data_IF_089130277824
#
_entry.id   IF_089130277824
#
_cell.length_a   1.000
_cell.length_b   1.000
_cell.length_c   1.000
_cell.angle_alpha   90.00
_cell.angle_beta   90.00
_cell.angle_gamma   90.00
#
_symmetry.space_group_name_H-M   'P 1'
#
loop_
_entity.id
_entity.type
_entity.pdbx_description
1 polymer ?
#
# COMPACT_ATOMS: atom_id res chain seq x y z
N UNK A 1 -48.58 38.72 91.66
CA UNK A 1 -49.00 37.44 92.55
C UNK A 1 -48.83 35.94 92.05
N UNK A 2 -47.82 35.50 92.62
CA UNK A 2 -47.35 33.91 92.79
C UNK A 2 -46.38 33.75 91.57
N UNK A 3 -45.31 34.01 91.62
CA UNK A 3 -44.16 32.62 91.72
C UNK A 3 -44.24 31.49 91.84
N UNK A 4 -43.37 30.74 90.86
CA UNK A 4 -43.42 29.96 90.74
C UNK A 4 -41.94 28.95 90.08
N UNK A 5 -40.64 29.02 90.53
CA UNK A 5 -39.62 28.10 90.82
C UNK A 5 -39.00 27.74 89.63
N UNK A 6 -37.91 27.79 89.70
CA UNK A 6 -36.86 27.13 88.94
C UNK A 6 -36.67 25.50 89.08
N UNK A 7 -36.62 24.71 88.39
CA UNK A 7 -35.93 23.63 88.38
C UNK A 7 -34.83 22.97 87.46
N UNK A 8 -33.62 23.47 87.90
CA UNK A 8 -32.79 22.75 87.03
C UNK A 8 -32.16 21.59 86.65
N UNK A 9 -32.42 20.69 85.57
CA UNK A 9 -32.22 19.23 85.42
C UNK A 9 -30.92 19.65 84.53
N UNK A 10 -29.74 19.08 85.18
CA UNK A 10 -28.54 18.93 84.20
C UNK A 10 -28.98 17.83 83.42
N UNK A 11 -28.89 17.97 82.56
CA UNK A 11 -28.95 16.73 81.16
C UNK A 11 -27.82 16.49 80.30
N UNK A 12 -26.48 15.75 81.05
CA UNK A 12 -25.63 15.28 80.51
C UNK A 12 -25.62 15.24 79.09
N UNK A 13 -25.23 16.00 78.33
CA UNK A 13 -25.22 15.94 76.83
C UNK A 13 -23.84 14.92 76.27
N UNK A 14 -24.34 13.63 76.10
CA UNK A 14 -23.36 12.51 75.27
C UNK A 14 -23.23 13.37 73.59
N UNK A 15 -22.36 13.80 73.91
CA UNK A 15 -22.07 13.82 72.25
C UNK A 15 -21.10 12.44 71.77
N UNK A 16 -22.44 12.10 70.55
CA UNK A 16 -21.71 11.05 70.17
C UNK A 16 -21.34 11.72 68.85
N UNK A 17 -19.66 11.94 68.88
CA UNK A 17 -19.10 12.08 67.61
C UNK A 17 -19.31 10.63 66.44
N UNK A 18 -20.58 11.12 65.72
CA UNK A 18 -20.73 10.39 64.50
C UNK A 18 -19.13 10.65 63.61
N UNK A 19 -17.93 9.71 63.66
CA UNK A 19 -17.27 9.98 62.62
C UNK A 19 -17.42 9.57 61.29
N UNK A 20 -18.41 10.39 60.54
CA UNK A 20 -18.48 10.51 59.34
C UNK A 20 -16.68 9.71 58.54
N UNK A 21 -16.64 8.53 58.54
CA UNK A 21 -15.91 8.24 57.82
C UNK A 21 -15.75 8.65 56.02
N UNK A 22 -15.30 9.21 55.76
CA UNK A 22 -15.36 9.84 54.36
C UNK A 22 -14.42 8.76 53.46
N UNK A 23 -15.60 8.20 53.26
CA UNK A 23 -15.01 6.58 52.61
C UNK A 23 -14.67 7.61 50.98
N UNK A 24 -13.60 8.24 51.07
CA UNK A 24 -12.67 8.41 49.71
C UNK A 24 -13.21 7.16 48.99
N UNK A 25 -14.08 7.09 47.67
CA UNK A 25 -14.07 6.49 46.77
C UNK A 25 -12.13 6.09 46.33
N UNK A 26 -11.80 4.98 47.26
CA UNK A 26 -10.63 4.85 46.61
C UNK A 26 -11.05 4.02 44.83
N UNK A 27 -10.51 4.90 43.85
CA UNK A 27 -10.89 4.59 42.45
C UNK A 27 -10.39 2.68 42.58
N UNK A 28 -11.36 2.07 42.50
CA UNK A 28 -11.06 0.97 42.33
C UNK A 28 -10.52 0.94 41.21
N UNK A 29 -8.87 1.10 40.82
CA UNK A 29 -8.16 0.85 39.52
C UNK A 29 -7.64 -1.09 39.91
N UNK A 30 -8.52 -1.34 38.06
CA UNK A 30 -8.53 -2.85 38.03
C UNK A 30 -7.53 -2.98 38.15
N UNK A 31 -6.22 -3.45 39.35
CA UNK A 31 -5.18 -3.81 39.48
C UNK A 31 -5.46 -5.46 39.03
N UNK A 32 -4.53 -5.27 38.08
CA UNK A 32 -4.27 -7.08 37.43
C UNK A 32 -3.50 -7.31 39.10
N UNK A 33 -3.55 -8.55 39.13
CA UNK A 33 -2.77 -9.34 40.06
C UNK A 33 -1.32 -9.32 39.65
N UNK A 34 -0.71 -9.23 40.57
CA UNK A 34 1.33 -8.70 40.09
C UNK A 34 1.46 -9.71 39.27
N UNK A 35 1.17 -10.85 39.12
CA UNK A 35 1.79 -11.98 38.44
C UNK A 35 1.25 -12.24 36.92
N UNK A 36 -0.18 -12.11 37.01
CA UNK A 36 -0.70 -11.76 35.85
C UNK A 36 -0.36 -10.35 35.22
N UNK A 37 0.41 -9.47 36.05
CA UNK A 37 0.89 -8.08 35.10
C UNK A 37 2.23 -8.22 34.71
N UNK A 38 3.11 -9.21 35.47
CA UNK A 38 4.19 -9.51 34.87
C UNK A 38 4.31 -10.45 33.64
N UNK A 39 3.19 -11.57 33.94
CA UNK A 39 3.02 -12.35 32.75
C UNK A 39 2.78 -11.64 31.84
N UNK A 40 1.73 -11.25 31.34
CA UNK A 40 1.61 -9.86 30.39
C UNK A 40 2.82 -8.99 29.89
N UNK A 41 3.34 -8.49 31.08
CA UNK A 41 4.62 -7.74 30.29
C UNK A 41 5.55 -8.79 29.60
N UNK A 42 5.81 -9.88 30.12
CA UNK A 42 6.68 -10.66 29.64
C UNK A 42 6.26 -11.02 28.07
N UNK A 43 5.22 -11.72 28.10
CA UNK A 43 4.47 -12.11 26.98
C UNK A 43 4.64 -10.71 25.52
N UNK A 44 4.35 -9.72 26.05
CA UNK A 44 3.94 -8.56 25.28
C UNK A 44 5.25 -7.34 24.87
N UNK A 45 5.54 -7.13 25.84
CA UNK A 45 6.28 -6.10 26.49
C UNK A 45 8.06 -6.47 26.39
N UNK A 46 8.15 -7.74 26.87
CA UNK A 46 9.83 -7.97 26.94
C UNK A 46 10.08 -9.30 25.29
N UNK A 47 11.65 -9.10 24.99
CA UNK A 47 12.07 -9.99 23.90
C UNK A 47 12.13 -11.74 24.55
N UNK A 48 11.57 -12.02 25.63
CA UNK A 48 11.74 -13.32 26.20
C UNK A 48 11.00 -14.37 25.24
N UNK A 49 9.71 -13.65 24.61
CA UNK A 49 9.55 -14.97 23.89
C UNK A 49 9.51 -14.40 22.13
N UNK A 50 10.36 -13.39 22.04
CA UNK A 50 10.31 -13.12 20.60
C UNK A 50 11.76 -13.70 19.91
N UNK A 51 11.07 -14.40 19.02
CA UNK A 51 12.07 -15.11 18.20
C UNK A 51 12.80 -14.41 17.57
N UNK A 52 13.92 -15.10 17.25
CA UNK A 52 15.05 -14.62 16.02
C UNK A 52 14.24 -14.50 14.77
N UNK A 53 14.24 -13.08 14.20
CA UNK A 53 13.24 -12.62 12.68
C UNK A 53 14.09 -12.47 12.05
N UNK A 54 14.23 -13.27 10.63
CA UNK A 54 14.77 -13.01 9.94
C UNK A 54 14.57 -11.52 9.33
N UNK A 55 15.86 -10.30 9.26
CA UNK A 55 15.95 -9.23 8.28
C UNK A 55 14.76 -9.44 7.20
N UNK A 56 13.65 -8.56 6.70
CA UNK A 56 13.11 -8.56 5.63
C UNK A 56 14.41 -8.61 4.14
N UNK A 57 14.25 -9.41 2.99
CA UNK A 57 15.02 -9.67 2.52
C UNK A 57 14.49 -9.77 1.21
N UNK A 58 15.05 -8.36 0.22
CA UNK A 58 14.96 -8.08 -1.28
C UNK A 58 15.98 -9.11 -1.83
N UNK A 59 15.23 -9.60 -3.05
CA UNK A 59 16.34 -10.38 -3.86
C UNK A 59 16.64 -9.30 -4.83
N UNK A 60 18.64 -8.54 -5.28
CA UNK A 60 18.90 -7.88 -5.99
C UNK A 60 19.35 -8.48 -7.16
N UNK A 61 19.53 -9.93 -7.58
CA UNK A 61 20.05 -10.74 -8.85
C UNK A 61 19.35 -11.76 -7.97
N UNK A 62 20.13 -13.20 -9.03
CA UNK A 62 19.53 -14.22 -9.07
C UNK A 62 20.93 -15.08 -7.66
N UNK A 63 21.52 -14.30 -7.19
CA UNK A 63 22.71 -14.42 -6.64
C UNK A 63 22.80 -14.03 -4.93
N UNK A 64 22.52 -12.99 -4.81
CA UNK A 64 22.35 -12.34 -4.35
C UNK A 64 21.10 -11.79 -3.28
N UNK A 65 20.80 -11.11 -2.49
CA UNK A 65 19.83 -10.53 -1.43
C UNK A 65 20.71 -9.02 -0.81
N UNK A 66 19.58 -8.52 -0.62
CA UNK A 66 19.60 -7.19 0.58
C UNK A 66 18.54 -6.94 1.21
N UNK A 67 19.05 -6.42 3.20
CA UNK A 67 18.18 -6.57 3.80
C UNK A 67 18.68 -4.80 4.46
N UNK A 68 18.41 -4.58 5.56
CA UNK A 68 18.13 -3.46 6.06
C UNK A 68 19.13 -3.67 7.24
N UNK A 69 20.10 -3.28 8.26
CA UNK A 69 20.72 -2.99 9.53
C UNK A 69 20.97 -2.41 9.98
N UNK A 70 21.36 -2.19 11.32
CA UNK A 70 21.75 -0.91 12.03
C UNK A 70 23.32 -0.44 11.54
N UNK A 71 23.42 0.76 11.26
CA UNK A 71 24.68 0.93 11.24
C UNK A 71 26.16 0.97 12.27
N UNK A 72 26.72 0.22 12.41
CA UNK A 72 27.99 0.33 12.99
C UNK A 72 28.97 1.91 12.95
N UNK A 73 28.72 2.32 12.15
CA UNK A 73 29.42 3.86 11.93
C UNK A 73 28.46 5.10 12.55
N UNK A 74 27.23 4.43 12.09
CA UNK A 74 26.78 6.41 12.36
C UNK A 74 25.10 5.48 12.97
N UNK A 75 25.10 6.22 14.39
CA UNK A 75 24.33 6.13 15.42
C UNK A 75 22.77 6.03 15.34
N UNK A 76 21.71 5.52 15.08
CA UNK A 76 20.46 5.49 14.49
C UNK A 76 20.58 5.40 13.24
N UNK A 77 21.35 5.12 12.42
CA UNK A 77 21.37 4.94 11.12
C UNK A 77 20.86 3.33 10.57
N UNK A 78 20.72 3.45 9.22
CA UNK A 78 20.14 2.21 8.96
C UNK A 78 21.24 1.52 7.25
N UNK A 79 22.36 0.91 7.13
CA UNK A 79 23.03 0.25 6.25
C UNK A 79 22.24 -0.46 5.62
N UNK A 80 22.22 -0.47 3.95
CA UNK A 80 21.37 -1.13 3.08
C UNK A 80 23.09 -2.87 2.55
N UNK A 81 23.16 -4.15 3.34
CA UNK A 81 23.72 -5.05 3.64
C UNK A 81 23.15 -5.88 2.36
N UNK A 82 23.99 -6.58 1.47
CA UNK A 82 24.15 -7.37 0.39
C UNK A 82 24.66 -8.79 1.21
N UNK A 83 23.96 -10.36 0.71
CA UNK A 83 24.35 -11.75 1.25
C UNK A 83 24.32 -12.19 -0.11
N UNK A 84 25.32 -12.73 -0.53
CA UNK A 84 25.85 -13.76 -1.36
C UNK A 84 24.66 -14.75 -0.71
N UNK A 85 23.76 -15.86 -1.55
CA UNK A 85 23.01 -16.55 -1.35
C UNK A 85 23.83 -17.88 -1.09
N UNK A 86 24.81 -18.12 -1.93
CA UNK A 86 25.88 -19.02 -1.87
C UNK A 86 26.69 -19.58 -0.64
N UNK A 87 27.15 -18.56 0.18
CA UNK A 87 28.22 -18.97 0.70
C UNK A 87 28.00 -17.97 2.31
N UNK A 88 26.91 -16.72 2.24
CA UNK A 88 26.77 -15.92 3.03
C UNK A 88 27.09 -14.52 2.97
N UNK A 89 28.42 -14.90 2.32
CA UNK A 89 29.28 -13.72 2.44
C UNK A 89 28.26 -12.18 2.43
N UNK A 90 28.84 -11.39 3.46
CA UNK A 90 28.24 -10.01 3.93
C UNK A 90 28.78 -8.86 2.91
N UNK A 91 28.37 -7.76 2.79
CA UNK A 91 28.95 -6.69 2.13
C UNK A 91 28.03 -5.36 2.45
N UNK A 92 28.22 -4.48 3.10
CA UNK A 92 27.60 -2.90 2.87
C UNK A 92 27.70 -2.48 1.71
N UNK A 93 26.44 -2.08 0.72
CA UNK A 93 26.29 -1.66 -0.62
C UNK A 93 26.38 -0.32 -0.07
N UNK A 94 25.18 0.09 0.78
CA UNK A 94 24.98 1.80 1.29
C UNK A 94 25.25 2.11 2.15
N UNK A 95 26.16 2.38 2.85
CA UNK A 95 26.17 2.65 3.92
C UNK A 95 25.49 3.80 4.74
N UNK A 96 25.04 4.35 5.73
CA UNK A 96 24.23 4.99 6.49
C UNK A 96 24.83 6.89 6.06
N UNK A 97 25.65 6.67 6.38
CA UNK A 97 26.09 8.48 6.14
C UNK A 97 26.08 8.76 4.46
N UNK A 98 25.66 7.88 3.34
CA UNK A 98 25.28 8.45 2.25
C UNK A 98 23.89 8.56 1.57
N UNK A 99 22.62 8.40 3.34
CA UNK A 99 21.30 8.70 3.26
C UNK A 99 21.06 9.47 4.39
N UNK A 100 22.07 10.63 4.41
CA UNK A 100 22.43 12.17 5.22
C UNK A 100 22.24 13.31 4.04
N UNK A 101 21.16 13.85 4.09
CA UNK A 101 20.59 15.03 2.92
C UNK A 101 21.50 16.02 3.47
N UNK A 102 21.97 17.03 2.63
CA UNK A 102 22.64 18.31 3.04
C UNK A 102 21.70 18.81 4.08
N UNK A 103 22.27 19.25 4.80
CA UNK A 103 21.87 20.34 6.34
C UNK A 103 21.06 19.50 7.28
N UNK A 104 21.53 17.91 7.15
CA UNK A 104 20.40 17.18 8.16
C UNK A 104 21.32 16.83 8.97
N UNK A 105 20.78 16.50 10.31
CA UNK A 105 21.67 16.28 11.50
C UNK A 105 21.90 14.66 12.01
N UNK A 106 21.15 13.80 11.34
CA UNK A 106 20.76 12.63 10.89
C UNK A 106 20.78 12.02 9.40
N UNK A 107 20.65 10.98 9.41
CA UNK A 107 20.47 9.86 7.90
C UNK A 107 18.74 9.41 7.67
N UNK A 108 18.69 8.91 6.77
CA UNK A 108 17.20 9.06 6.52
C UNK A 108 16.81 7.62 6.96
N UNK A 109 15.46 7.75 8.04
CA UNK A 109 15.24 6.61 8.49
C UNK A 109 14.67 5.84 6.90
N UNK A 110 15.23 4.78 6.71
CA UNK A 110 14.91 3.81 5.43
C UNK A 110 13.74 3.10 6.20
N UNK A 111 12.37 3.27 5.53
CA UNK A 111 11.07 2.50 5.18
C UNK A 111 10.73 1.84 4.60
N UNK A 112 11.67 1.84 3.32
CA UNK A 112 11.56 0.99 1.83
C UNK A 112 12.31 1.20 1.30
N UNK A 113 12.93 0.58 -0.05
CA UNK A 113 14.17 1.19 -0.70
C UNK A 113 13.54 0.28 -2.05
N UNK A 114 14.18 0.96 -3.54
CA UNK A 114 14.22 -0.46 -4.48
C UNK A 114 15.21 0.29 -5.58
N UNK A 115 15.94 -0.63 -6.03
CA UNK A 115 17.13 -0.35 -7.34
C UNK A 115 17.02 -0.02 -8.96
N UNK A 116 17.21 0.54 -9.51
CA UNK A 116 17.32 1.32 -10.71
C UNK A 116 17.49 -0.09 -11.37
N UNK A 117 17.09 -0.34 -12.53
CA UNK A 117 17.06 -2.40 -13.08
C UNK A 117 18.58 -1.97 -13.48
N UNK A 118 19.61 -1.03 -13.62
CA UNK A 118 21.38 -1.38 -13.98
C UNK A 118 22.00 -1.74 -12.20
N UNK A 119 20.96 -1.02 -11.50
CA UNK A 119 22.08 -0.90 -10.02
C UNK A 119 22.52 0.93 -9.89
N UNK A 120 22.00 1.28 -10.42
CA UNK A 120 23.22 2.89 -10.49
C UNK A 120 22.71 3.65 -9.39
N UNK A 121 20.99 3.38 -9.25
CA UNK A 121 20.30 4.41 -8.07
C UNK A 121 19.80 3.71 -7.02
N UNK A 122 19.73 4.20 -6.25
CA UNK A 122 18.52 3.37 -5.09
C UNK A 122 17.55 4.47 -4.73
N UNK A 123 16.70 4.66 -4.75
CA UNK A 123 14.90 4.73 -4.38
C UNK A 123 14.89 4.55 -3.02
N UNK A 124 14.53 5.70 -2.01
CA UNK A 124 14.85 5.44 -0.88
C UNK A 124 13.16 6.40 -0.47
N UNK A 125 12.22 4.98 0.30
CA UNK A 125 10.90 5.83 0.99
C UNK A 125 10.87 5.89 2.23
N UNK A 126 10.51 7.42 2.88
CA UNK A 126 10.63 7.36 4.09
C UNK A 126 9.57 8.42 4.66
N UNK A 127 9.65 8.81 5.84
CA UNK A 127 8.83 9.88 6.27
C UNK A 127 7.20 9.75 6.17
N UNK A 128 6.57 8.23 6.16
CA UNK A 128 5.59 7.74 5.55
C UNK A 128 4.40 8.06 6.73
N UNK A 129 3.21 7.87 5.75
CA UNK A 129 1.78 8.25 6.73
C UNK A 129 1.34 7.26 5.97
N UNK A 130 0.38 7.21 7.13
CA UNK A 130 -1.14 5.98 7.38
C UNK A 130 -1.93 6.63 6.41
N UNK A 131 -2.50 5.88 4.87
CA UNK A 131 -3.63 6.81 4.43
C UNK A 131 -4.86 5.83 4.69
N UNK A 132 -5.46 4.34 4.38
CA UNK A 132 -5.83 3.41 4.86
C UNK A 132 -5.22 2.49 5.84
N UNK A 133 -4.98 1.33 5.56
CA UNK A 133 -4.70 0.14 6.40
C UNK A 133 -3.01 0.12 6.10
N UNK A 134 -2.50 1.04 5.15
CA UNK A 134 -0.78 1.07 5.54
C UNK A 134 -0.33 2.58 4.88
N UNK A 135 0.99 2.54 5.00
CA UNK A 135 1.76 3.40 5.25
C UNK A 135 1.79 3.85 3.55
N UNK A 136 1.43 4.34 2.55
CA UNK A 136 1.44 4.05 1.27
C UNK A 136 1.96 6.22 0.56
N UNK A 137 1.59 6.90 1.83
CA UNK A 137 2.14 8.01 1.19
C UNK A 137 3.50 8.35 1.96
N UNK A 138 4.34 8.94 1.35
CA UNK A 138 6.17 9.82 1.83
C UNK A 138 6.60 10.69 1.14
N UNK A 139 7.83 10.98 2.01
CA UNK A 139 8.87 10.90 0.94
C UNK A 139 9.55 10.38 0.16
N UNK A 140 10.53 10.74 -0.98
CA UNK A 140 11.49 9.33 -1.77
C UNK A 140 12.48 10.33 -1.62
N UNK A 141 13.80 9.80 -2.12
CA UNK A 141 14.36 10.38 -2.26
C UNK A 141 15.57 9.42 -2.99
N UNK A 142 16.42 9.75 -4.37
CA UNK A 142 17.27 9.19 -4.94
C UNK A 142 18.75 9.46 -4.58
N UNK A 143 19.65 8.10 -4.28
CA UNK A 143 20.66 8.08 -4.41
C UNK A 143 21.83 7.76 -5.21
N UNK A 144 22.78 8.38 -6.15
CA UNK A 144 23.89 7.41 -7.02
C UNK A 144 24.56 7.14 -6.28
N UNK A 145 24.44 5.87 -6.36
CA UNK A 145 25.30 5.16 -5.60
C UNK A 145 27.26 5.26 -6.81
N UNK A 146 27.23 5.88 -7.73
CA UNK A 146 28.56 5.91 -7.56
C UNK A 146 29.10 7.23 -7.24
N UNK A 147 28.24 8.27 -7.42
CA UNK A 147 28.74 9.91 -6.91
C UNK A 147 28.80 9.75 -5.56
N UNK A 148 27.39 9.13 -4.73
CA UNK A 148 27.35 9.67 -3.31
C UNK A 148 25.95 10.69 -3.49
N UNK A 149 25.44 11.23 -4.55
CA UNK A 149 24.41 12.26 -4.18
C UNK A 149 22.87 11.72 -4.05
N UNK A 150 22.89 12.70 -3.30
CA UNK A 150 21.42 12.23 -2.60
C UNK A 150 20.30 13.76 -2.39
N UNK A 151 19.28 13.16 -3.16
CA UNK A 151 18.24 14.62 -3.52
C UNK A 151 16.88 13.76 -3.81
N UNK A 152 15.97 15.09 -3.28
CA UNK A 152 14.66 14.54 -2.71
C UNK A 152 13.93 14.48 -4.26
N UNK A 153 13.48 13.24 -4.34
CA UNK A 153 12.12 13.41 -5.36
C UNK A 153 10.63 14.06 -4.99
N UNK A 154 10.41 15.30 -6.12
CA UNK A 154 9.72 16.00 -6.33
C UNK A 154 9.58 17.63 -5.24
N UNK A 155 11.09 17.82 -5.75
CA UNK A 155 11.96 18.92 -4.37
C UNK A 155 10.70 20.21 -3.72
N UNK A 156 9.80 20.43 -4.61
CA UNK A 156 9.04 21.49 -4.77
C UNK A 156 7.84 21.10 -3.84
N UNK A 157 7.27 19.69 -3.42
CA UNK A 157 6.03 19.13 -2.61
C UNK A 157 6.30 19.48 -1.33
N UNK A 158 5.23 19.06 -0.59
CA UNK A 158 4.62 19.22 0.90
C UNK A 158 5.82 17.53 1.29
N UNK A 159 6.24 17.96 2.53
CA UNK A 159 7.07 16.88 3.14
C UNK A 159 5.63 15.31 3.39
N UNK A 160 5.80 14.40 2.68
CA UNK A 160 4.57 13.07 3.60
C UNK A 160 3.78 13.35 2.27
N UNK A 161 3.80 13.63 1.16
CA UNK A 161 2.41 13.75 0.07
C UNK A 161 2.59 12.48 -1.07
N UNK A 162 4.26 12.49 -1.51
CA UNK A 162 4.12 11.58 -2.30
C UNK A 162 3.57 10.18 -1.86
N UNK A 163 3.27 9.27 -3.80
CA UNK A 163 3.05 7.97 -3.39
C UNK A 163 3.71 7.18 -4.55
N UNK A 164 3.96 5.99 -4.43
CA UNK A 164 3.83 4.91 -5.26
C UNK A 164 5.35 5.39 -6.04
N UNK A 165 6.27 6.04 -5.67
CA UNK A 165 7.55 6.27 -6.62
C UNK A 165 8.24 5.18 -7.65
N UNK A 166 8.22 5.09 -8.59
CA UNK A 166 9.38 3.95 -8.70
C UNK A 166 9.90 4.40 -9.99
N UNK A 167 11.04 4.06 -10.22
CA UNK A 167 12.01 3.94 -11.54
C UNK A 167 11.56 3.63 -12.42
N UNK A 168 11.96 4.54 -13.83
CA UNK A 168 11.04 3.64 -15.24
C UNK A 168 12.41 2.40 -15.46
N UNK A 169 11.83 1.91 -16.64
CA UNK A 169 12.81 0.36 -16.44
C UNK A 169 14.17 0.29 -17.11
N UNK A 170 13.96 1.60 -17.96
CA UNK A 170 15.70 2.23 -18.72
C UNK A 170 16.64 2.97 -17.16
N UNK A 171 15.83 3.22 -16.78
CA UNK A 171 16.84 3.92 -14.84
C UNK A 171 16.50 5.52 -15.29
N UNK A 172 16.27 5.97 -16.44
CA UNK A 172 16.16 7.30 -16.71
C UNK A 172 15.52 8.20 -15.87
N UNK A 173 14.04 8.28 -15.29
CA UNK A 173 12.98 8.64 -14.55
C UNK A 173 12.81 8.04 -13.39
N UNK A 174 11.88 8.67 -12.75
CA UNK A 174 11.15 8.51 -11.94
C UNK A 174 9.87 9.22 -11.89
N UNK A 175 8.77 7.84 -11.91
CA UNK A 175 7.19 8.50 -12.04
C UNK A 175 6.34 8.39 -10.53
N UNK A 176 5.00 9.43 -9.62
CA UNK A 176 4.94 9.35 -8.74
C UNK A 176 3.78 9.64 -8.90
N UNK A 177 2.94 9.04 -7.65
CA UNK A 177 1.21 10.17 -7.80
C UNK A 177 1.60 10.78 -6.51
N UNK A 178 0.96 12.56 -6.81
CA UNK A 178 1.20 13.52 -5.85
C UNK A 178 -0.04 14.66 -6.12
N UNK A 179 -1.29 14.16 -5.05
CA UNK A 179 -2.67 15.11 -5.35
C UNK A 179 -3.33 14.51 -6.04
N UNK A 180 -3.25 12.98 -6.49
CA UNK A 180 -4.61 12.16 -7.41
C UNK A 180 -4.03 12.40 -8.79
N UNK A 181 -2.17 13.13 -9.00
CA UNK A 181 -2.50 12.89 -10.13
C UNK A 181 -0.74 12.34 -10.83
N UNK A 182 -0.22 12.11 -11.79
CA UNK A 182 0.80 11.14 -12.04
C UNK A 182 1.91 12.12 -12.40
N UNK A 183 2.80 12.49 -12.27
CA UNK A 183 3.97 13.77 -12.46
C UNK A 183 5.54 12.18 -12.71
N UNK A 184 6.68 12.75 -13.61
CA UNK A 184 7.90 12.25 -14.01
C UNK A 184 8.22 13.44 -13.75
N UNK A 185 9.39 12.63 -13.75
CA UNK A 185 10.82 13.86 -13.36
C UNK A 185 12.14 12.92 -14.13
N UNK A 186 13.19 13.41 -14.21
CA UNK A 186 14.58 12.83 -14.42
C UNK A 186 15.42 12.23 -13.43
N UNK A 187 15.55 10.71 -13.12
CA UNK A 187 16.69 10.54 -12.19
C UNK A 187 17.48 11.76 -11.79
N UNK A 188 18.17 12.03 -12.70
CA UNK A 188 19.26 13.39 -12.49
C UNK A 188 19.19 14.48 -11.83
N UNK A 189 18.02 14.51 -11.59
CA UNK A 189 16.88 15.95 -11.20
C UNK A 189 16.56 16.61 -12.78
N UNK A 190 15.73 17.84 -12.37
CA UNK A 190 15.40 18.53 -13.43
C UNK A 190 14.05 18.73 -13.53
N UNK A 191 13.44 19.59 -14.58
CA UNK A 191 12.07 19.49 -14.61
C UNK A 191 11.19 18.80 -14.55
N UNK A 192 9.93 18.80 -13.82
CA UNK A 192 8.62 17.54 -13.46
C UNK A 192 7.63 17.40 -14.21
N UNK A 193 7.77 16.81 -15.20
CA UNK A 193 6.29 16.68 -15.72
C UNK A 193 4.89 16.48 -15.44
N UNK A 194 3.85 16.97 -15.20
CA UNK A 194 2.68 16.30 -14.97
C UNK A 194 1.81 15.55 -15.99
N UNK A 195 1.31 14.82 -15.76
CA UNK A 195 0.90 13.33 -16.97
C UNK A 195 -0.55 13.45 -17.05
N UNK A 196 -1.19 14.11 -16.26
CA UNK A 196 -2.59 13.64 -15.71
C UNK A 196 -3.32 14.96 -14.98
N UNK A 197 -4.38 15.65 -15.27
CA UNK A 197 -4.12 16.81 -14.68
C UNK A 197 -6.32 17.24 -14.21
N UNK A 198 -6.78 16.22 -14.24
CA UNK A 198 -8.20 16.40 -14.05
C UNK A 198 -8.47 15.78 -12.29
N UNK A 199 -7.10 15.17 -11.54
CA UNK A 199 -7.56 15.25 -10.16
C UNK A 199 -8.70 16.05 -9.54
N UNK A 200 -9.28 15.44 -8.72
CA UNK A 200 -10.06 15.94 -7.37
C UNK A 200 -9.97 15.30 -6.40
N UNK A 201 -10.95 15.98 -5.40
CA UNK A 201 -11.77 14.89 -4.54
C UNK A 201 -12.20 13.83 -4.69
N UNK A 202 -12.59 13.44 -5.63
CA UNK A 202 -13.04 11.81 -6.11
C UNK A 202 -13.06 11.54 -7.33
N UNK A 203 -11.98 11.87 -8.00
CA UNK A 203 -11.22 11.68 -9.07
C UNK A 203 -10.26 11.13 -9.12
N UNK A 204 -9.52 10.48 -9.02
CA UNK A 204 -7.35 9.92 -9.06
C UNK A 204 -7.20 9.63 -9.84
N UNK A 205 -6.44 9.83 -10.76
CA UNK A 205 -5.09 8.89 -11.03
C UNK A 205 -3.94 8.38 -10.83
N UNK A 206 -3.66 7.04 -11.37
CA UNK A 206 -2.76 6.49 -10.66
C UNK A 206 -2.49 5.83 -9.38
N UNK A 207 -3.99 5.65 -8.64
CA UNK A 207 -3.73 5.10 -7.04
C UNK A 207 -5.04 4.72 -7.00
N UNK A 208 -5.78 3.27 -6.07
CA UNK A 208 -6.33 2.86 -6.41
C UNK A 208 -7.83 3.48 -4.90
N UNK A 209 -8.97 3.68 -5.30
CA UNK A 209 -9.93 3.92 -4.63
C UNK A 209 -9.90 2.57 -3.02
N UNK A 210 -11.24 3.18 -1.81
CA UNK A 210 -10.84 1.91 -0.64
C UNK A 210 -11.33 0.65 -1.06
N UNK A 211 -12.45 0.61 -1.62
CA UNK A 211 -12.67 -0.81 -2.08
C UNK A 211 -11.70 -1.59 -3.09
N UNK A 212 -10.88 -1.23 -4.18
CA UNK A 212 -9.62 -1.65 -4.64
C UNK A 212 -8.61 -2.03 -4.08
N UNK A 213 -7.97 -1.10 -3.05
CA UNK A 213 -7.36 -1.63 -1.49
C UNK A 213 -7.65 -2.58 -1.15
N UNK A 214 -9.17 -2.71 -0.61
CA UNK A 214 -9.50 -3.67 0.34
C UNK A 214 -9.56 -5.19 -0.05
N UNK A 215 -10.15 -4.97 -1.64
CA UNK A 215 -11.02 -6.41 -2.24
C UNK A 215 -9.95 -7.09 -3.27
N UNK A 216 -9.33 -6.43 -3.67
CA UNK A 216 -8.33 -6.52 -4.77
C UNK A 216 -6.53 -6.47 -4.48
N UNK A 217 -6.38 -5.95 -3.37
CA UNK A 217 -5.20 -5.82 -2.84
C UNK A 217 -4.05 -4.26 -4.14
N UNK A 218 -5.03 -3.72 -4.44
CA UNK A 218 -4.70 -2.60 -5.37
C UNK A 218 -4.04 -1.60 -5.07
N UNK A 219 -3.20 -1.46 -4.89
CA UNK A 219 -2.65 -0.05 -4.23
C UNK A 219 -1.89 1.37 -4.71
N UNK A 220 -1.07 0.75 -5.68
CA UNK A 220 -0.39 1.10 -6.51
C UNK A 220 -1.15 1.03 -7.95
N UNK A 221 -1.54 2.39 -8.33
CA UNK A 221 -2.70 2.17 -9.54
C UNK A 221 -1.61 2.82 -10.84
N UNK A 222 -0.01 2.64 -11.36
CA UNK A 222 0.04 2.76 -12.59
C UNK A 222 1.47 2.02 -12.66
N UNK A 223 1.61 1.85 -14.20
CA UNK A 223 2.57 0.81 -14.98
C UNK A 223 3.71 0.93 -15.38
N UNK A 224 4.82 1.07 -15.93
CA UNK A 224 5.47 1.60 -16.77
C UNK A 224 5.22 0.82 -17.64
N UNK A 225 5.66 1.40 -19.48
CA UNK A 225 5.87 0.35 -19.81
C UNK A 225 7.27 -0.12 -20.62
N UNK A 226 7.24 -1.40 -21.13
CA UNK A 226 8.75 -1.66 -20.99
C UNK A 226 9.95 -1.16 -21.95
N UNK A 227 9.59 -0.04 -22.83
CA UNK A 227 10.33 0.47 -23.60
C UNK A 227 10.52 2.11 -22.65
N UNK A 228 10.19 2.45 -21.85
CA UNK A 228 10.08 3.89 -20.92
C UNK A 228 9.12 4.59 -21.16
N UNK A 229 8.60 4.75 -22.43
CA UNK A 229 8.08 5.55 -22.87
C UNK A 229 6.36 6.45 -22.17
N UNK A 230 6.14 5.29 -21.94
CA UNK A 230 4.25 5.42 -21.68
C UNK A 230 4.11 4.96 -19.86
N UNK A 231 2.95 5.45 -19.71
CA UNK A 231 2.74 5.07 -18.21
C UNK A 231 1.21 4.56 -18.94
N UNK A 232 0.74 2.92 -18.18
CA UNK A 232 -0.36 2.69 -18.17
C UNK A 232 -1.41 2.98 -16.73
N UNK A 233 -2.54 3.21 -16.52
CA UNK A 233 -2.85 3.89 -14.85
C UNK A 233 -4.62 3.61 -15.05
N UNK A 234 -4.74 3.01 -13.57
CA UNK A 234 -6.37 3.11 -13.31
C UNK A 234 -6.55 4.98 -13.05
N UNK A 235 -7.51 5.24 -13.59
CA UNK A 235 -8.41 6.36 -12.85
C UNK A 235 -9.75 6.16 -12.29
N UNK A 236 -10.30 6.62 -11.48
CA UNK A 236 -11.60 6.22 -10.25
C UNK A 236 -12.19 7.77 -10.20
N UNK A 237 -12.94 7.00 -10.71
CA UNK A 237 -14.55 8.12 -10.54
C UNK A 237 -15.15 8.06 -9.44
N UNK A 238 -15.14 8.08 -8.19
CA UNK A 238 -15.83 8.27 -6.84
C UNK A 238 -17.02 9.02 -7.03
N UNK A 239 -17.44 9.87 -7.97
CA UNK A 239 -18.04 11.36 -7.04
C UNK A 239 -19.26 10.20 -6.99
N UNK A 240 -20.20 9.49 -7.39
CA UNK A 240 -21.18 8.61 -7.12
C UNK A 240 -21.06 7.85 -5.82
N UNK A 241 -19.67 7.10 -5.37
CA UNK A 241 -19.91 7.06 -3.89
C UNK A 241 -20.35 7.65 -2.80
N UNK A 242 -21.11 6.89 -1.66
CA UNK A 242 -21.31 7.48 -0.69
C UNK A 242 -20.28 7.43 0.52
N UNK A 243 -20.50 8.64 1.35
CA UNK A 243 -19.41 8.82 2.90
C UNK A 243 -20.27 7.86 3.51
N UNK A 244 -19.20 6.92 3.87
CA UNK A 244 -19.46 6.25 5.15
C UNK A 244 -18.24 7.13 6.68
N UNK A 245 -19.22 7.53 7.57
CA UNK A 245 -18.46 8.12 9.12
C UNK A 245 -17.76 7.37 9.79
N UNK A 246 -16.58 7.03 9.85
CA UNK A 246 -16.14 6.86 11.23
C UNK A 246 -15.72 7.58 12.48
N UNK A 247 -16.37 7.25 13.54
CA UNK A 247 -16.17 8.00 14.88
C UNK A 247 -14.48 7.46 15.22
N UNK A 248 -13.85 8.53 15.75
CA UNK A 248 -12.59 8.34 16.17
C UNK A 248 -12.34 9.26 17.38
N UNK A 249 -12.07 8.16 18.77
CA UNK A 249 -12.48 8.49 20.17
C UNK A 249 -11.25 8.11 20.30
N UNK A 250 -9.75 7.85 19.91
CA UNK A 250 -8.50 7.20 19.96
C UNK A 250 -7.74 8.39 20.33
N UNK A 251 -7.77 9.03 19.46
CA UNK A 251 -6.58 9.48 18.99
C UNK A 251 -6.60 11.21 19.48
N UNK A 252 -7.58 11.82 20.53
CA UNK A 252 -7.54 13.13 20.84
C UNK A 252 -8.84 13.07 22.20
N UNK A 253 -8.78 13.99 22.79
CA UNK A 253 -9.43 14.13 24.14
C UNK A 253 -10.96 13.83 23.99
N UNK A 254 -11.29 14.82 22.00
CA UNK A 254 -12.70 14.51 22.27
C UNK A 254 -12.62 13.99 20.59
N UNK A 255 -13.97 12.63 20.74
CA UNK A 255 -13.82 12.20 19.24
C UNK A 255 -14.37 13.54 18.11
N UNK A 256 -13.91 12.96 17.17
CA UNK A 256 -13.81 13.73 15.84
C UNK A 256 -14.12 12.84 14.63
N UNK A 257 -15.06 13.12 13.69
CA UNK A 257 -15.63 11.76 12.16
C UNK A 257 -14.33 12.23 11.41
N UNK A 258 -13.86 10.99 10.79
CA UNK A 258 -13.44 11.08 9.64
C UNK A 258 -14.38 10.39 8.72
N UNK A 259 -14.87 10.87 7.25
CA UNK A 259 -15.42 10.02 6.08
C UNK A 259 -14.35 9.48 5.43
N UNK A 260 -14.97 9.05 4.77
CA UNK A 260 -14.65 7.78 3.26
C UNK A 260 -15.53 7.39 2.54
N UNK A 261 -14.64 7.29 1.76
CA UNK A 261 -15.99 6.83 0.34
C UNK A 261 -16.14 5.30 0.52
N UNK A 262 -17.32 5.11 0.54
CA UNK A 262 -17.31 3.71 1.24
C UNK A 262 -18.51 2.96 0.82
N UNK A 263 -18.52 2.04 -0.71
CA UNK A 263 -19.99 1.75 -1.57
C UNK A 263 -20.29 0.33 -0.57
N UNK A 264 -21.64 0.28 0.51
CA UNK A 264 -22.25 -0.60 0.43
C UNK A 264 -22.29 -1.39 -0.44
N UNK A 265 -22.70 -2.88 -0.32
CA UNK A 265 -23.47 -4.33 -0.88
C UNK A 265 -24.39 -3.11 -1.54
N UNK A 266 -24.20 -3.71 -3.04
CA UNK A 266 -25.45 -2.62 -3.90
C UNK A 266 -25.72 -1.96 -4.00
N UNK A 267 -24.51 -0.73 -3.46
CA UNK A 267 -24.54 0.45 -3.45
C UNK A 267 -23.70 0.95 -5.10
N UNK A 268 -23.90 1.92 -5.60
CA UNK A 268 -23.25 2.75 -6.79
C UNK A 268 -21.63 2.39 -6.08
N UNK A 269 -20.52 2.05 -7.06
CA UNK A 269 -19.04 1.77 -6.85
C UNK A 269 -18.85 3.16 -7.83
N UNK A 270 -17.02 3.32 -7.68
CA UNK A 270 -16.69 3.94 -8.22
C UNK A 270 -16.32 3.66 -9.73
N UNK A 271 -16.96 4.51 -10.75
CA UNK A 271 -16.21 4.57 -12.54
C UNK A 271 -14.86 3.99 -12.42
N UNK A 272 -14.53 3.30 -12.75
CA UNK A 272 -12.96 2.45 -13.29
C UNK A 272 -12.82 2.41 -15.02
N UNK A 273 -11.68 3.38 -15.11
CA UNK A 273 -10.76 3.06 -16.46
C UNK A 273 -9.43 2.84 -16.24
N UNK A 274 -9.07 2.58 -17.60
CA UNK A 274 -7.54 2.39 -17.88
C UNK A 274 -7.12 2.91 -19.13
N UNK A 275 -6.07 4.40 -19.06
CA UNK A 275 -5.67 5.26 -19.48
C UNK A 275 -3.97 4.77 -19.89
N UNK A 276 -3.50 5.17 -21.22
CA UNK A 276 -1.86 5.15 -21.04
C UNK A 276 -1.71 6.40 -21.68
N UNK A 277 -0.79 7.23 -21.52
CA UNK A 277 -0.19 8.60 -21.63
C UNK A 277 1.14 8.63 -21.95
N UNK A 278 1.79 9.78 -22.62
CA UNK A 278 3.46 9.54 -22.62
C UNK A 278 4.11 9.73 -21.68
N UNK A 279 5.20 9.87 -21.31
CA UNK A 279 6.04 9.98 -20.52
C UNK A 279 6.48 11.88 -20.72
N UNK A 280 6.24 12.16 -22.40
CA UNK A 280 6.40 13.58 -22.53
C UNK A 280 5.31 14.47 -22.01
N UNK A 281 3.77 14.01 -21.53
CA UNK A 281 2.87 14.68 -21.44
C UNK A 281 1.87 14.18 -23.19
N UNK A 282 0.89 14.87 -22.97
CA UNK A 282 -0.30 14.74 -24.24
C UNK A 282 -1.20 13.94 -23.74
N UNK A 283 -2.18 14.04 -24.91
CA UNK A 283 -3.47 13.34 -24.65
C UNK A 283 -3.39 11.85 -24.36
N UNK A 284 -4.15 10.82 -23.44
CA UNK A 284 -4.77 10.21 -22.55
C UNK A 284 -5.03 9.27 -23.77
N UNK A 285 -4.57 8.07 -24.29
CA UNK A 285 -5.81 6.84 -24.98
C UNK A 285 -6.40 5.99 -24.23
N UNK A 286 -7.15 5.98 -24.22
CA UNK A 286 -8.40 5.15 -22.76
C UNK A 286 -8.71 3.70 -23.43
N UNK A 287 -8.67 2.68 -22.59
CA UNK A 287 -8.87 1.56 -23.37
C UNK A 287 -10.56 1.47 -22.99
N UNK A 288 -10.95 1.15 -24.26
CA UNK A 288 -12.57 0.60 -24.78
C UNK A 288 -13.25 -0.45 -24.25
N UNK A 289 -12.94 -0.62 -22.82
CA UNK A 289 -13.76 -1.70 -21.89
C UNK A 289 -15.14 -1.60 -22.47
N UNK A 290 -15.69 -2.62 -22.39
CA UNK A 290 -16.73 -2.84 -22.48
C UNK A 290 -17.93 -2.93 -21.53
N UNK A 291 -18.92 -2.56 -21.38
CA UNK A 291 -19.96 -2.00 -20.66
C UNK A 291 -19.69 -0.92 -19.64
N UNK A 292 -20.59 -0.40 -18.50
CA UNK A 292 -20.52 0.86 -17.63
C UNK A 292 -19.24 0.68 -16.86
N UNK A 293 -18.48 1.61 -16.52
CA UNK A 293 -17.45 1.86 -15.54
C UNK A 293 -17.88 1.89 -14.62
N UNK A 294 -19.14 1.70 -13.86
CA UNK A 294 -19.50 1.61 -12.67
C UNK A 294 -20.14 0.29 -12.48
N UNK A 295 -20.18 -0.60 -13.25
CA UNK A 295 -20.38 -2.19 -13.14
C UNK A 295 -19.52 -3.45 -13.66
N UNK A 296 -18.28 -2.56 -13.88
CA UNK A 296 -17.06 -3.92 -14.31
C UNK A 296 -15.90 -3.32 -12.88
N UNK A 297 -15.50 -4.12 -12.36
CA UNK A 297 -14.00 -4.28 -11.76
C UNK A 297 -13.09 -4.31 -12.87
N UNK A 298 -11.61 -3.51 -12.66
CA UNK A 298 -10.64 -3.96 -13.65
C UNK A 298 -9.51 -3.91 -12.01
N UNK A 299 -9.83 -5.67 -11.60
CA UNK A 299 -8.65 -5.69 -10.48
C UNK A 299 -7.06 -5.57 -10.60
N UNK A 300 -6.89 -5.84 -12.02
CA UNK A 300 -5.74 -6.22 -12.45
C UNK A 300 -5.42 -5.83 -13.87
N UNK A 301 -3.98 -5.37 -14.08
CA UNK A 301 -3.07 -4.95 -14.85
C UNK A 301 -1.65 -5.04 -15.19
N UNK A 302 -1.35 -5.22 -16.44
CA UNK A 302 -0.02 -5.32 -16.58
C UNK A 302 0.76 -5.23 -18.30
N UNK A 303 1.70 -4.44 -18.50
CA UNK A 303 2.15 -4.55 -19.99
C UNK A 303 2.34 -6.06 -20.82
N UNK A 304 1.82 -5.70 -21.84
CA UNK A 304 1.87 -7.25 -22.92
C UNK A 304 2.73 -6.63 -23.96
N UNK A 305 3.97 -6.25 -23.24
CA UNK A 305 5.20 -5.34 -24.66
C UNK A 305 4.54 -3.89 -24.96
N UNK A 306 5.78 -3.17 -25.08
CA UNK A 306 5.55 -1.99 -25.27
C UNK A 306 4.25 -1.14 -26.41
N UNK A 307 3.48 -2.06 -27.13
CA UNK A 307 2.34 -1.51 -27.63
C UNK A 307 1.20 -2.43 -27.35
N UNK A 308 0.93 -2.96 -26.00
CA UNK A 308 -0.40 -3.40 -25.51
C UNK A 308 -0.49 -3.22 -24.13
N UNK A 309 -1.60 -3.39 -22.98
CA UNK A 309 -1.71 -3.84 -21.72
C UNK A 309 -2.54 -4.37 -21.64
N UNK A 310 -2.02 -5.66 -21.24
CA UNK A 310 -3.04 -6.87 -20.53
C UNK A 310 -3.62 -6.42 -19.50
N UNK A 311 -5.36 -6.61 -19.40
CA UNK A 311 -6.50 -6.06 -18.10
C UNK A 311 -7.20 -7.22 -17.98
N UNK A 312 -7.26 -7.59 -16.60
CA UNK A 312 -8.02 -8.69 -16.52
C UNK A 312 -9.51 -7.20 -15.98
N UNK A 313 -10.82 -7.55 -17.03
CA UNK A 313 -11.95 -7.02 -16.94
C UNK A 313 -13.37 -8.06 -16.28
N UNK A 314 -13.51 -7.85 -15.39
CA UNK A 314 -14.85 -8.57 -14.21
C UNK A 314 -15.97 -7.76 -13.85
N UNK A 315 -17.01 -8.39 -14.04
CA UNK A 315 -17.94 -7.95 -14.45
C UNK A 315 -18.55 -7.57 -12.26
N UNK A 316 -19.75 -7.15 -12.56
CA UNK A 316 -19.76 -7.06 -10.99
C UNK A 316 -20.31 -7.61 -10.24
N UNK A 317 -20.95 -8.90 -10.66
CA UNK A 317 -21.42 -9.98 -10.06
C UNK A 317 -19.86 -11.30 -9.69
N UNK A 318 -19.05 -10.85 -10.27
CA UNK A 318 -17.62 -11.61 -9.83
C UNK A 318 -17.87 -12.79 -10.43
N UNK A 319 -18.59 -13.25 -11.69
CA UNK A 319 -19.05 -14.47 -12.02
C UNK A 319 -18.18 -14.77 -13.46
N UNK A 320 -17.89 -13.57 -13.97
CA UNK A 320 -17.18 -13.52 -15.07
C UNK A 320 -15.89 -12.57 -15.26
N UNK A 321 -14.47 -13.26 -15.42
CA UNK A 321 -13.32 -12.32 -15.40
C UNK A 321 -13.05 -12.40 -17.33
N UNK A 322 -12.99 -11.58 -17.69
CA UNK A 322 -12.24 -11.21 -19.18
C UNK A 322 -10.66 -10.85 -19.05
N UNK A 323 -10.17 -11.25 -19.61
CA UNK A 323 -8.74 -11.03 -19.89
C UNK A 323 -8.60 -10.44 -21.42
N UNK A 324 -8.15 -9.32 -21.41
CA UNK A 324 -8.01 -8.29 -22.65
C UNK A 324 -6.40 -8.19 -23.16
N UNK A 325 -6.25 -7.60 -24.01
CA UNK A 325 -5.24 -6.65 -24.74
C UNK A 325 -5.94 -5.55 -25.26
N UNK A 326 -5.31 -4.35 -24.33
CA UNK A 326 -5.95 -2.78 -25.10
C UNK A 326 -4.53 -2.13 -25.52
N UNK A 327 -4.93 -1.40 -27.24
CA UNK A 327 -3.81 -1.26 -27.40
C UNK A 327 -2.98 0.42 -27.13
N UNK A 328 -1.85 0.27 -26.61
CA UNK A 328 -1.85 1.66 -25.96
C UNK A 328 -1.77 2.84 -27.07
N UNK A 329 -2.14 3.00 -27.88
CA UNK A 329 -1.84 3.30 -29.02
C UNK A 329 -3.56 4.17 -30.00
N UNK A 330 -4.42 3.21 -29.87
CA UNK A 330 -6.29 3.14 -30.66
C UNK A 330 -6.58 2.94 -29.13
N UNK A 331 -6.62 2.85 -27.85
CA UNK A 331 -7.47 2.11 -26.97
C UNK A 331 -7.99 0.61 -27.43
N UNK A 332 -8.26 -0.20 -28.66
CA UNK A 332 -9.16 -1.00 -28.99
C UNK A 332 -8.46 -2.33 -28.10
N UNK A 333 -9.72 -2.76 -28.03
CA UNK A 333 -9.42 -4.27 -27.03
C UNK A 333 -9.31 -5.54 -27.97
N UNK A 334 -8.96 -6.19 -27.44
CA UNK A 334 -8.82 -7.79 -28.38
C UNK A 334 -8.99 -8.71 -27.13
N UNK A 335 -9.96 -9.39 -26.97
CA UNK A 335 -10.25 -10.59 -25.59
C UNK A 335 -9.53 -11.93 -26.13
N UNK A 336 -8.73 -12.26 -25.53
CA UNK A 336 -7.47 -13.55 -25.14
C UNK A 336 -8.27 -15.06 -24.03
N UNK A 337 -8.79 -14.22 -23.34
CA UNK A 337 -9.90 -15.16 -22.40
C UNK A 337 -10.70 -15.20 -21.85
N UNK A 338 -11.36 -15.73 -21.37
CA UNK A 338 -12.73 -15.51 -20.69
C UNK A 338 -12.98 -16.71 -19.88
N UNK A 339 -12.63 -16.27 -18.41
CA UNK A 339 -13.20 -17.52 -17.22
C UNK A 339 -14.30 -17.21 -16.85
N UNK A 340 -15.52 -17.88 -16.62
CA UNK A 340 -16.64 -17.59 -15.90
C UNK A 340 -17.32 -19.16 -15.35
N UNK A 341 -17.97 -18.95 -14.07
CA UNK A 341 -18.48 -20.02 -13.04
C UNK A 341 -19.93 -18.99 -13.23
N UNK A 342 -20.76 -20.42 -12.72
CA UNK A 342 -22.10 -19.89 -11.58
C UNK A 342 -22.44 -19.08 -11.01
N UNK A 343 -20.95 -18.88 -9.56
CA UNK A 343 -21.36 -18.83 -8.71
C UNK A 343 -20.40 -17.32 -8.25
N UNK A 344 -18.80 -17.88 -8.70
CA UNK A 344 -17.63 -17.17 -8.79
C UNK A 344 -16.23 -17.01 -9.18
N UNK A 345 -15.75 -16.18 -9.70
CA UNK A 345 -14.93 -16.45 -10.10
C UNK A 345 -13.42 -15.38 -9.46
N UNK A 346 -12.57 -15.76 -9.26
CA UNK A 346 -11.31 -15.06 -8.00
C UNK A 346 -10.58 -14.74 -9.44
N UNK A 347 -9.90 -13.45 -8.78
CA UNK A 347 -8.64 -12.66 -9.85
C UNK A 347 -7.33 -13.26 -10.03
N UNK A 348 -6.93 -13.83 -10.35
CA UNK A 348 -5.56 -13.85 -10.99
C UNK A 348 -4.48 -13.06 -11.02
N UNK A 349 -3.62 -13.09 -9.88
CA UNK A 349 -2.67 -12.11 -9.44
C UNK A 349 -1.40 -12.68 -10.35
N UNK A 350 -1.12 -13.63 -9.98
CA UNK A 350 0.18 -14.68 -10.39
C UNK A 350 0.17 -15.08 -12.26
N UNK A 351 -0.38 -14.34 -12.92
CA UNK A 351 -0.30 -13.73 -14.79
C UNK A 351 1.31 -13.43 -14.75
N UNK A 352 1.95 -15.00 -15.51
CA UNK A 352 3.33 -14.26 -15.88
C UNK A 352 3.07 -14.40 -17.61
N UNK A 353 3.61 -13.42 -18.33
CA UNK A 353 4.37 -13.69 -19.61
C UNK A 353 5.58 -14.74 -19.60
N UNK A 354 5.26 -15.95 -20.78
CA UNK A 354 6.06 -16.86 -21.45
C UNK A 354 6.52 -16.58 -22.51
N UNK A 355 7.78 -17.25 -23.13
CA UNK A 355 8.06 -17.24 -24.39
C UNK A 355 8.05 -15.42 -25.36
N UNK A 356 8.88 -14.88 -24.85
CA UNK A 356 8.92 -13.56 -25.26
C UNK A 356 7.28 -13.05 -25.64
N UNK A 357 6.59 -13.21 -24.47
CA UNK A 357 5.36 -12.60 -24.81
C UNK A 357 3.88 -13.35 -25.83
N UNK A 358 4.83 -14.88 -26.54
CA UNK A 358 3.32 -15.49 -26.74
C UNK A 358 2.88 -16.28 -25.91
N UNK A 359 3.01 -16.62 -24.62
CA UNK A 359 2.11 -17.29 -24.02
C UNK A 359 2.23 -17.11 -22.68
N UNK A 360 1.45 -17.04 -21.96
CA UNK A 360 1.00 -16.76 -20.74
C UNK A 360 0.85 -18.25 -19.42
N UNK A 361 0.90 -17.85 -18.06
CA UNK A 361 0.80 -18.52 -17.10
C UNK A 361 -0.62 -18.10 -16.74
N UNK A 362 -2.05 -19.08 -16.00
CA UNK A 362 -3.08 -18.85 -15.96
C UNK A 362 -3.63 -19.86 -14.81
N UNK A 363 -4.13 -18.90 -13.75
CA UNK A 363 -5.07 -20.16 -12.74
C UNK A 363 -6.08 -20.02 -12.85
N UNK A 364 -6.86 -21.09 -12.76
CA UNK A 364 -8.18 -21.19 -12.88
C UNK A 364 -8.70 -22.83 -12.04
N UNK A 365 -10.04 -22.40 -12.05
CA UNK A 365 -10.95 -23.14 -11.52
C UNK A 365 -11.45 -24.50 -12.17
N UNK A 366 -11.35 -24.38 -13.34
CA UNK A 366 -12.04 -24.70 -14.63
C UNK A 366 -12.96 -26.21 -14.98
N UNK A 367 -11.68 -26.91 -14.24
CA UNK A 367 -12.09 -28.43 -14.32
C UNK A 367 -12.25 -29.25 -12.75
N UNK A 368 -12.66 -28.16 -11.63
CA UNK A 368 -13.03 -28.36 -10.02
C UNK A 368 -11.98 -28.20 -9.81
N UNK A 369 -10.72 -27.51 -9.86
CA UNK A 369 -9.67 -27.97 -9.00
C UNK A 369 -8.64 -26.71 -9.57
N UNK A 370 -8.10 -25.60 -8.52
CA UNK A 370 -7.43 -25.05 -8.98
C UNK A 370 -5.92 -24.77 -9.86
N UNK A 371 -6.07 -25.08 -11.38
CA UNK A 371 -4.56 -25.53 -11.71
C UNK A 371 -4.12 -24.87 -12.35
N UNK A 372 -3.18 -24.75 -12.78
CA UNK A 372 -1.88 -23.74 -13.63
C UNK A 372 -2.02 -24.30 -14.96
N UNK A 373 -2.75 -23.37 -16.34
CA UNK A 373 -2.49 -23.88 -17.57
C UNK A 373 -1.72 -22.52 -17.91
N UNK A 374 -0.80 -23.81 -19.10
CA UNK A 374 -0.31 -22.38 -20.33
C UNK A 374 -1.57 -22.09 -21.25
N UNK A 375 -1.15 -20.51 -21.36
CA UNK A 375 -2.14 -20.08 -22.45
C UNK A 375 -1.94 -19.50 -23.36
N UNK A 376 -1.93 -19.61 -24.66
CA UNK A 376 -1.74 -18.89 -25.71
C UNK A 376 -2.04 -17.60 -26.22
N UNK A 377 -1.79 -16.58 -26.53
CA UNK A 377 -1.96 -15.28 -26.24
C UNK A 377 -2.48 -14.84 -28.05
N UNK A 378 -2.55 -15.63 -28.84
CA UNK A 378 -2.89 -15.57 -30.07
C UNK A 378 -4.48 -16.25 -30.12
N UNK A 379 -4.69 -16.84 -29.57
CA UNK A 379 -5.67 -17.57 -29.94
C UNK A 379 -6.73 -18.21 -28.64
N UNK A 380 -5.88 -17.70 -26.98
CA UNK A 380 -6.71 -17.69 -25.82
C UNK A 380 -6.94 -19.29 -25.63
N UNK A 381 -6.15 -20.18 -26.29
CA UNK A 381 -6.48 -21.46 -25.99
C UNK A 381 -5.58 -22.08 -24.53
N UNK A 382 -6.25 -22.97 -23.61
CA UNK A 382 -5.72 -23.04 -22.45
C UNK A 382 -4.92 -24.58 -22.56
N UNK A 383 -3.95 -25.08 -22.32
CA UNK A 383 -3.23 -26.34 -22.03
C UNK A 383 -2.83 -26.22 -20.04
N UNK A 384 -3.86 -27.45 -19.68
CA UNK A 384 -3.98 -28.20 -18.45
C UNK A 384 -1.97 -27.97 -17.88
N UNK A 385 -1.35 -28.04 -16.86
CA UNK A 385 -0.21 -28.45 -16.95
C UNK A 385 0.03 -28.94 -15.56
N UNK A 386 -0.86 -29.03 -14.43
CA UNK A 386 -0.42 -29.04 -13.41
C UNK A 386 -1.96 -30.20 -13.06
N UNK A 387 -2.38 -31.34 -13.72
CA UNK A 387 -3.27 -32.43 -14.01
C UNK A 387 -3.13 -33.21 -12.13
N UNK A 388 -4.23 -33.32 -11.55
CA UNK A 388 -4.69 -33.64 -10.47
C UNK A 388 -5.89 -33.46 -9.62
N UNK A 389 -6.10 -34.71 -8.80
CA UNK A 389 -7.32 -34.38 -7.88
C UNK A 389 -7.17 -33.59 -6.29
N UNK A 390 -6.12 -32.04 -6.27
CA UNK A 390 -5.61 -30.97 -5.76
C UNK A 390 -5.66 -29.74 -6.18
N UNK A 391 -5.82 -28.70 -5.46
CA UNK A 391 -5.32 -27.27 -5.58
C UNK A 391 -3.65 -26.74 -5.41
N UNK A 392 -3.44 -26.12 -6.62
CA UNK A 392 -1.90 -25.66 -6.48
C UNK A 392 -2.43 -24.33 -5.77
N UNK A 393 -1.40 -23.88 -4.51
CA UNK A 393 -1.55 -22.83 -3.77
C UNK A 393 -0.23 -22.06 -3.66
#
# INVERSE_FOLDING_TARGET
MKSSRFITSTRSSLWAAAALAFLSPAAAHAQLPASVDSALHTLFASPTYAGDRAAPAQWRDGTHYTTLEPSADVSGGTDIVQYSAADGARQVLVAARLLKPGGSAAPLPVEGYSWSGDGSHLLIFTNSQRVWRENTRGDYWILDTHSGSLHRVGANTKPSTLMFAKFSPDGSHVAYVHDGDIYVEPVAGGATTRLTHDATRTLVNGMSDWVYEEEFDLRDGFRWSPDSKRIAFWQFDMSGVRNFTLINDTDSLYPFTKEIQYPKAGTTNSAVRVGVVPVTGGSVVWARLEGAPRDNYVPWMEWAGPSDVVIQRMNRLQNTDRLVLASATTGNIHPILTEQDSTWVDVVQDFKWLDAGKKFLWTSERDGWRHVYLGDRATGALQLVTPGNYDVI
#
